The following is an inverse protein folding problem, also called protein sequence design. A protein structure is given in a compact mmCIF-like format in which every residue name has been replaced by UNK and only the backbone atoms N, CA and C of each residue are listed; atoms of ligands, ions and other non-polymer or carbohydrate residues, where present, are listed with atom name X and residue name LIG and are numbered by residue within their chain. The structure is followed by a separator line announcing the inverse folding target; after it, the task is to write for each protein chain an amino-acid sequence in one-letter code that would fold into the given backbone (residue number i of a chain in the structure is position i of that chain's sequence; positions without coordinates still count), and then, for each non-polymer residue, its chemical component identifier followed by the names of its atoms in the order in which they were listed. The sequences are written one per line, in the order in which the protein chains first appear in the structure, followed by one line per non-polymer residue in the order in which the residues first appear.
data_IF_397246421766
#
_entry.id   IF_397246421766
#
_cell.length_a   1.000
_cell.length_b   1.000
_cell.length_c   1.000
_cell.angle_alpha   90.00
_cell.angle_beta   90.00
_cell.angle_gamma   90.00
#
_symmetry.space_group_name_H-M   'P 1'
#
loop_
_entity.id
_entity.type
_entity.pdbx_description
1 polymer ?
#
# COMPACT_ATOMS: atom_id res chain seq x y z
N UNK A 1 -14.87 9.70 -39.05
CA UNK A 1 -14.09 9.19 -38.97
C UNK A 1 -13.18 8.65 -37.14
N UNK A 2 -13.27 9.87 -36.18
CA UNK A 2 -12.88 9.96 -35.26
C UNK A 2 -13.29 9.38 -33.55
N UNK A 3 -14.13 8.80 -33.62
CA UNK A 3 -14.64 8.67 -32.15
C UNK A 3 -14.80 6.77 -31.75
N UNK A 4 -14.14 6.16 -32.37
CA UNK A 4 -14.41 4.48 -31.97
C UNK A 4 -12.96 4.15 -31.55
N UNK A 5 -12.32 4.90 -31.00
CA UNK A 5 -10.88 4.42 -30.51
C UNK A 5 -10.32 4.58 -28.89
N UNK A 6 -11.83 4.90 -27.98
CA UNK A 6 -10.91 5.12 -26.99
C UNK A 6 -12.05 4.38 -25.70
N UNK A 7 -12.67 3.36 -25.76
CA UNK A 7 -13.22 2.17 -25.13
C UNK A 7 -13.22 0.97 -25.75
N UNK A 8 -11.64 0.60 -25.97
CA UNK A 8 -11.68 -1.08 -26.03
C UNK A 8 -10.78 -1.27 -25.65
N UNK A 9 -10.62 -0.74 -24.20
CA UNK A 9 -9.69 -1.33 -23.09
C UNK A 9 -10.68 -1.32 -21.73
N UNK A 10 -11.52 -1.49 -21.91
CA UNK A 10 -12.63 -2.50 -20.68
C UNK A 10 -12.74 -3.97 -21.31
N UNK A 11 -11.45 -4.96 -21.58
CA UNK A 11 -11.48 -6.10 -22.37
C UNK A 11 -11.32 -6.83 -21.04
N UNK A 12 -12.10 -7.82 -20.46
CA UNK A 12 -11.69 -9.08 -19.69
C UNK A 12 -11.49 -9.29 -18.42
N UNK A 13 -12.85 -8.34 -17.31
CA UNK A 13 -12.85 -8.92 -16.14
C UNK A 13 -13.76 -10.21 -16.65
N UNK A 14 -12.46 -11.02 -16.27
CA UNK A 14 -13.26 -12.78 -16.31
C UNK A 14 -13.20 -12.68 -14.39
N UNK A 15 -14.67 -13.04 -14.12
CA UNK A 15 -14.44 -13.37 -12.65
C UNK A 15 -13.99 -14.62 -12.42
N UNK A 16 -12.48 -14.54 -12.48
CA UNK A 16 -11.82 -15.62 -11.65
C UNK A 16 -12.16 -15.65 -10.78
N UNK A 17 -12.79 -16.69 -9.88
CA UNK A 17 -12.87 -16.70 -8.46
C UNK A 17 -11.63 -16.65 -7.43
N UNK A 18 -11.16 -15.30 -7.11
CA UNK A 18 -10.25 -14.84 -6.32
C UNK A 18 -9.94 -15.46 -4.74
N UNK A 19 -9.43 -16.37 -5.05
CA UNK A 19 -9.03 -17.31 -3.68
C UNK A 19 -8.40 -16.20 -2.55
N UNK A 20 -9.11 -16.35 -1.21
CA UNK A 20 -9.43 -15.39 -0.42
C UNK A 20 -9.44 -14.05 -0.58
N UNK A 21 -10.66 -13.86 -1.43
CA UNK A 21 -11.31 -12.40 -1.12
C UNK A 21 -11.39 -11.96 -0.25
N UNK A 22 -12.00 -12.39 0.70
CA UNK A 22 -12.55 -11.96 1.93
C UNK A 22 -11.42 -11.34 2.72
N UNK A 23 -10.19 -11.89 3.10
CA UNK A 23 -8.76 -11.58 3.66
C UNK A 23 -8.28 -10.61 2.77
N UNK A 24 -8.37 -10.81 1.44
CA UNK A 24 -7.99 -9.36 0.66
C UNK A 24 -8.48 -8.24 1.20
N UNK A 25 -9.95 -8.50 0.88
CA UNK A 25 -10.93 -7.14 1.58
C UNK A 25 -10.32 -6.65 2.58
N UNK A 26 -9.91 -7.20 3.63
CA UNK A 26 -9.75 -7.13 5.09
C UNK A 26 -8.56 -6.29 5.15
N UNK A 27 -7.80 -6.93 4.86
CA UNK A 27 -6.33 -6.28 4.39
C UNK A 27 -6.12 -5.07 3.79
N UNK A 28 -7.08 -4.65 2.52
CA UNK A 28 -6.97 -3.72 2.19
C UNK A 28 -7.91 -2.59 2.97
N UNK A 29 -9.12 -3.08 3.67
CA UNK A 29 -10.15 -1.96 4.92
C UNK A 29 -8.83 -1.89 5.81
N UNK A 30 -8.00 -2.22 6.24
CA UNK A 30 -6.94 -1.87 7.37
C UNK A 30 -6.00 -1.04 6.75
N UNK A 31 -5.56 -1.18 5.89
CA UNK A 31 -4.86 0.00 4.97
C UNK A 31 -5.40 0.90 4.33
N UNK A 32 -6.60 1.28 4.16
CA UNK A 32 -6.87 2.46 3.81
C UNK A 32 -7.46 3.17 5.28
N UNK A 33 -8.00 2.94 5.96
CA UNK A 33 -7.91 3.29 7.33
C UNK A 33 -6.72 3.62 7.75
N UNK A 34 -5.88 3.24 7.92
CA UNK A 34 -4.41 3.65 8.35
C UNK A 34 -4.14 4.87 7.77
N UNK A 35 -4.40 4.85 5.84
CA UNK A 35 -4.32 6.48 5.51
C UNK A 35 -5.30 7.41 5.82
N UNK A 36 -6.37 6.86 6.24
CA UNK A 36 -7.83 8.08 6.24
C UNK A 36 -7.25 8.78 7.94
N UNK A 37 -6.74 7.28 8.98
CA UNK A 37 -6.32 8.45 9.98
C UNK A 37 -5.39 9.16 10.17
N UNK A 38 -4.02 9.18 9.11
CA UNK A 38 -3.37 10.37 9.32
C UNK A 38 -3.76 11.50 8.51
N UNK A 39 -4.80 11.35 7.35
CA UNK A 39 -5.04 12.14 6.33
C UNK A 39 -6.15 13.23 7.17
N UNK A 40 -6.86 12.62 8.62
CA UNK A 40 -7.69 13.61 8.91
C UNK A 40 -6.63 14.22 10.33
N UNK A 41 -5.86 13.23 10.79
CA UNK A 41 -4.98 13.76 12.11
C UNK A 41 -3.43 13.33 11.53
N UNK A 42 -2.77 14.46 11.23
CA UNK A 42 -1.32 13.53 11.02
C UNK A 42 -0.67 13.04 12.43
N UNK A 43 -0.72 13.95 13.68
CA UNK A 43 -0.86 13.27 14.89
C UNK A 43 -1.01 12.15 15.48
N UNK A 44 -2.20 11.18 14.70
CA UNK A 44 -2.30 10.10 15.32
C UNK A 44 -1.71 8.98 14.95
N UNK A 45 -0.43 8.89 14.90
CA UNK A 45 0.40 7.91 14.40
C UNK A 45 0.55 6.54 14.98
N UNK A 46 0.21 6.51 15.87
CA UNK A 46 -0.18 5.25 16.74
C UNK A 46 -1.22 4.44 16.08
N UNK A 47 -2.14 4.98 16.15
CA UNK A 47 -3.23 4.36 15.55
C UNK A 47 -3.11 4.05 14.33
N UNK A 48 -2.38 4.81 12.81
CA UNK A 48 -1.89 4.01 11.99
C UNK A 48 -1.07 2.97 12.19
N UNK A 49 0.03 3.09 12.57
CA UNK A 49 0.69 1.90 13.29
C UNK A 49 -0.21 0.96 13.40
N UNK A 50 -0.89 0.74 14.40
CA UNK A 50 -1.72 -0.27 14.92
C UNK A 50 -2.46 -0.81 13.82
N UNK A 51 -3.31 -0.01 12.65
CA UNK A 51 -3.73 -0.83 11.67
C UNK A 51 -3.00 -1.35 10.59
N UNK A 52 -1.69 -0.98 10.16
CA UNK A 52 -0.68 -1.50 9.47
C UNK A 52 -0.19 -2.51 10.35
N UNK A 53 0.20 -2.68 11.47
CA UNK A 53 0.75 -3.88 12.67
C UNK A 53 -0.56 -5.25 12.21
N UNK A 54 -1.44 -4.58 12.53
CA UNK A 54 -2.92 -5.53 12.37
C UNK A 54 -2.97 -6.10 11.03
N UNK A 55 -2.97 -5.35 10.02
CA UNK A 55 -2.56 -6.06 8.55
C UNK A 55 -1.75 -7.15 8.32
N UNK A 56 -0.27 -6.76 8.54
CA UNK A 56 0.69 -7.29 8.92
C UNK A 56 0.91 -8.73 9.22
N UNK A 57 0.07 -8.61 10.63
CA UNK A 57 -0.77 -9.61 11.34
C UNK A 57 -1.10 -10.49 11.27
N UNK A 58 -2.86 -10.11 10.21
CA UNK A 58 -3.34 -11.05 9.24
C UNK A 58 -2.40 -12.00 8.06
N UNK A 59 -1.73 -10.96 7.42
CA UNK A 59 -1.00 -11.59 6.31
C UNK A 59 -0.32 -12.31 6.50
N UNK A 60 0.97 -12.24 7.38
CA UNK A 60 1.83 -13.33 8.21
C UNK A 60 0.51 -14.87 8.49
N UNK A 61 -0.33 -14.85 8.86
CA UNK A 61 -1.39 -15.62 10.10
C UNK A 61 -1.62 -16.70 8.96
N UNK A 62 -2.67 -15.89 7.76
CA UNK A 62 -3.10 -16.20 6.28
C UNK A 62 -1.78 -16.59 5.31
N UNK A 63 -0.70 -16.33 5.89
CA UNK A 63 0.48 -16.43 4.74
C UNK A 63 -0.22 -15.93 3.00
N UNK A 64 -0.64 -14.81 3.00
CA UNK A 64 -0.60 -13.44 1.79
C UNK A 64 0.45 -13.10 1.53
N UNK A 65 0.61 -13.01 0.42
CA UNK A 65 1.46 -12.07 -0.44
C UNK A 65 0.58 -11.17 -0.30
N UNK A 66 1.08 -9.47 -0.01
CA UNK A 66 1.01 -8.41 -0.17
C UNK A 66 1.48 -7.91 -1.84
N UNK A 67 1.14 -6.92 -2.29
CA UNK A 67 1.65 -6.57 -3.46
C UNK A 67 2.68 -5.69 -2.97
N UNK A 68 4.44 -5.91 -3.52
CA UNK A 68 5.18 -4.89 -3.20
C UNK A 68 4.95 -2.96 -3.22
N UNK A 69 3.86 -2.57 -3.85
CA UNK A 69 3.84 -1.47 -3.88
C UNK A 69 3.20 -0.78 -2.43
N UNK A 70 1.94 -1.76 -1.87
CA UNK A 70 1.48 -1.58 -0.81
C UNK A 70 2.91 -1.54 0.43
N UNK A 71 3.21 -2.95 0.36
CA UNK A 71 4.48 -3.43 0.80
C UNK A 71 5.54 -2.48 1.46
N UNK A 72 6.45 -1.65 0.26
CA UNK A 72 7.09 -0.64 0.43
C UNK A 72 6.49 0.97 1.25
N UNK A 73 5.10 0.96 1.16
CA UNK A 73 4.50 2.25 1.98
C UNK A 73 4.66 1.50 3.68
N UNK A 74 5.11 0.74 4.26
CA UNK A 74 5.54 -0.01 5.40
C UNK A 74 6.30 0.19 6.06
N UNK A 75 6.80 0.58 7.20
CA UNK A 75 7.73 0.61 7.53
C UNK A 75 8.15 -1.15 8.39
N UNK A 76 9.10 -2.09 7.78
CA UNK A 76 9.16 -3.05 8.22
C UNK A 76 9.68 -3.00 10.29
N UNK A 77 9.60 -2.18 10.31
CA UNK A 77 10.21 -2.12 11.77
C UNK A 77 9.75 -2.18 12.97
N UNK A 78 8.68 -0.86 12.49
CA UNK A 78 7.83 -0.47 13.73
C UNK A 78 6.20 -0.26 13.04
N UNK A 79 5.89 -0.32 11.70
CA UNK A 79 4.82 -0.64 11.24
C UNK A 79 3.84 0.79 10.91
N UNK A 80 4.95 1.66 11.03
CA UNK A 80 4.12 3.18 10.53
C UNK A 80 4.13 3.00 9.02
N UNK A 81 2.88 3.58 8.66
CA UNK A 81 2.85 4.21 7.03
C UNK A 81 4.01 5.15 6.60
N UNK A 82 3.95 4.94 5.70
CA UNK A 82 5.57 6.00 4.89
C UNK A 82 4.64 6.68 4.14
N UNK A 83 3.83 7.98 4.63
CA UNK A 83 3.46 8.95 3.62
C UNK A 83 4.45 10.11 3.40
N UNK A 84 4.96 10.19 2.04
CA UNK A 84 6.00 11.30 1.90
C UNK A 84 6.00 12.41 2.28
N UNK A 85 6.66 13.47 2.97
CA UNK A 85 6.35 14.68 3.57
C UNK A 85 5.20 14.79 4.61
N UNK A 86 5.01 13.48 4.88
CA UNK A 86 3.76 13.54 6.38
C UNK A 86 4.74 13.10 7.49
N UNK A 87 4.76 11.42 7.61
CA UNK A 87 5.73 10.25 8.47
C UNK A 87 6.79 9.65 8.04
N UNK A 88 7.50 10.07 6.74
CA UNK A 88 8.65 9.86 6.28
C UNK A 88 9.55 10.68 5.46
N UNK A 89 10.15 10.67 5.05
CA UNK A 89 11.26 11.83 4.62
C UNK A 89 11.71 10.42 2.81
N UNK A 90 11.76 11.44 2.04
CA UNK A 90 12.49 10.81 1.06
C UNK A 90 13.88 11.03 0.17
N UNK A 91 14.74 10.63 -0.06
CA UNK A 91 15.73 10.78 -0.67
C UNK A 91 16.17 9.96 -1.79
N UNK A 92 16.78 11.03 -2.82
CA UNK A 92 17.91 10.29 -4.20
C UNK A 92 19.35 10.08 -3.28
N UNK A 93 19.69 9.08 -3.56
CA UNK A 93 20.93 8.87 -3.38
C UNK A 93 21.53 8.41 -4.45
N UNK A 94 22.95 8.72 -4.80
CA UNK A 94 23.40 8.50 -6.09
C UNK A 94 24.90 7.29 -5.58
N UNK A 95 25.23 5.78 -5.57
CA UNK A 95 26.28 5.61 -5.75
C UNK A 95 26.70 4.79 -7.36
N UNK A 96 28.37 4.96 -7.91
CA UNK A 96 28.93 4.90 -8.78
C UNK A 96 28.04 5.39 -10.29
N UNK A 97 27.23 4.32 -11.45
CA UNK A 97 26.07 4.51 -12.39
C UNK A 97 24.79 4.26 -11.86
N UNK A 98 24.45 4.35 -10.44
CA UNK A 98 23.25 3.46 -10.20
C UNK A 98 22.56 4.61 -9.09
N UNK A 99 21.29 5.17 -9.22
CA UNK A 99 20.08 6.18 -8.48
C UNK A 99 19.25 5.02 -8.18
N UNK A 100 18.94 5.41 -6.22
CA UNK A 100 17.86 4.84 -5.54
C UNK A 100 17.45 5.54 -4.80
N UNK A 101 16.32 5.29 -4.50
CA UNK A 101 15.05 5.99 -3.83
C UNK A 101 15.42 5.53 -2.36
N UNK A 102 15.85 6.49 -1.14
CA UNK A 102 15.66 5.80 0.16
C UNK A 102 14.49 6.16 0.70
N UNK A 103 13.27 5.47 1.59
CA UNK A 103 12.36 6.35 2.33
C UNK A 103 12.73 5.87 3.87
N UNK A 104 12.99 7.14 4.44
CA UNK A 104 13.47 6.75 6.03
C UNK A 104 11.94 7.41 6.93
#
# INVERSE_FOLDING_TARGET
HLSKKKKKEESSRSHSMIKDKEAFQRLNFLYQAAHCVLAQNPNNQELSRFYCHTQNNISRRLVLRQDPSVKRTICKSCFSLLVPGVSSTVRQRKRRHQRWTVVQ
#
